data_IF_994966203955
#
_entry.id   IF_994966203955
#
_cell.length_a   1.000
_cell.length_b   1.000
_cell.length_c   1.000
_cell.angle_alpha   90.00
_cell.angle_beta   90.00
_cell.angle_gamma   90.00
#
_symmetry.space_group_name_H-M   'P 1'
#
loop_
_entity.id
_entity.type
_entity.pdbx_description
1 polymer ?
#
# COMPACT_ATOMS: atom_id res chain seq x y z
N UNK A 1 -4.65 -53.95 41.16
CA UNK A 1 -3.39 -52.82 40.72
C UNK A 1 -3.19 -51.69 41.41
N UNK A 2 -2.83 -51.50 42.28
CA UNK A 2 -3.23 -49.58 43.24
C UNK A 2 -2.07 -49.32 41.86
N UNK A 3 -2.38 -47.86 41.28
CA UNK A 3 -1.76 -47.08 40.45
C UNK A 3 -0.96 -46.26 41.79
N UNK A 4 0.95 -46.43 41.36
CA UNK A 4 1.62 -45.75 42.66
C UNK A 4 1.17 -44.19 42.21
N UNK A 5 1.01 -43.13 43.69
CA UNK A 5 0.84 -42.10 43.46
C UNK A 5 2.21 -41.21 43.28
N UNK A 6 3.26 -41.85 43.85
CA UNK A 6 4.41 -41.41 42.75
C UNK A 6 4.04 -41.09 41.18
N UNK A 7 3.39 -42.12 40.44
CA UNK A 7 3.40 -42.23 38.90
C UNK A 7 2.65 -40.80 38.84
N UNK A 8 1.66 -40.21 39.39
CA UNK A 8 0.57 -39.32 39.16
C UNK A 8 1.63 -38.04 39.56
N UNK A 9 2.42 -38.20 40.31
CA UNK A 9 2.77 -37.01 40.82
C UNK A 9 4.42 -36.41 39.64
N UNK A 10 4.59 -37.81 39.35
CA UNK A 10 5.91 -37.82 38.04
C UNK A 10 4.94 -37.10 36.17
N UNK A 11 4.05 -37.28 36.59
CA UNK A 11 3.21 -36.90 35.30
C UNK A 11 2.34 -35.11 35.40
N UNK A 12 2.15 -34.83 36.63
CA UNK A 12 2.30 -33.79 37.23
C UNK A 12 2.80 -32.47 37.08
N UNK A 13 4.59 -33.14 37.23
CA UNK A 13 5.27 -32.53 37.51
C UNK A 13 6.21 -32.14 36.00
N UNK A 14 5.66 -32.79 34.63
CA UNK A 14 6.15 -32.55 33.91
C UNK A 14 5.48 -31.43 33.61
N UNK A 15 6.31 -30.21 33.80
CA UNK A 15 5.74 -28.75 33.84
C UNK A 15 4.86 -28.41 33.08
N UNK A 16 3.89 -28.12 32.81
CA UNK A 16 3.13 -27.23 31.82
C UNK A 16 3.97 -25.82 31.05
N UNK A 17 4.79 -25.39 32.34
CA UNK A 17 5.56 -24.26 32.17
C UNK A 17 6.42 -24.47 30.96
N UNK A 18 7.14 -25.66 30.64
CA UNK A 18 8.15 -25.72 29.57
C UNK A 18 7.04 -25.20 27.81
N UNK A 19 6.00 -26.00 27.65
CA UNK A 19 5.09 -25.75 26.75
C UNK A 19 4.63 -24.28 26.66
N UNK A 20 4.03 -23.87 27.74
CA UNK A 20 3.29 -22.60 27.60
C UNK A 20 4.41 -21.59 27.55
N UNK A 21 5.59 -21.58 28.21
CA UNK A 21 6.83 -20.62 27.63
C UNK A 21 7.11 -20.56 26.36
N UNK A 22 6.92 -21.72 25.53
CA UNK A 22 7.24 -22.03 24.18
C UNK A 22 6.36 -21.32 23.30
N UNK A 23 4.89 -21.42 23.64
CA UNK A 23 3.65 -20.89 22.55
C UNK A 23 3.91 -19.46 23.07
N UNK A 24 4.30 -18.68 24.54
CA UNK A 24 4.36 -17.18 24.79
C UNK A 24 5.24 -16.63 24.11
N UNK A 25 6.52 -17.75 24.22
CA UNK A 25 7.42 -16.58 23.38
C UNK A 25 7.36 -16.69 21.28
N UNK A 26 7.18 -17.81 21.25
CA UNK A 26 6.68 -17.41 19.65
C UNK A 26 5.46 -16.74 19.70
N UNK A 27 4.60 -16.60 19.85
CA UNK A 27 3.77 -15.25 19.62
C UNK A 27 4.11 -14.20 19.89
N UNK A 28 4.78 -13.61 20.99
CA UNK A 28 5.47 -12.49 21.13
C UNK A 28 6.69 -12.37 20.44
N UNK A 29 7.61 -13.53 19.55
CA UNK A 29 8.25 -13.24 18.69
C UNK A 29 7.04 -13.11 16.94
N UNK A 30 6.07 -13.49 17.02
CA UNK A 30 5.09 -13.10 15.70
C UNK A 30 4.58 -12.01 16.07
N UNK A 31 4.22 -11.60 16.95
CA UNK A 31 3.92 -10.38 17.37
C UNK A 31 4.92 -8.90 17.21
N UNK A 32 6.07 -8.87 17.86
CA UNK A 32 6.94 -8.47 16.97
C UNK A 32 7.15 -8.42 15.91
N UNK A 33 7.87 -9.42 14.98
CA UNK A 33 7.60 -9.70 13.62
C UNK A 33 6.58 -8.89 12.59
N UNK A 34 5.64 -8.84 13.36
CA UNK A 34 4.03 -8.38 12.76
C UNK A 34 4.28 -6.89 12.85
N UNK A 35 4.80 -6.16 14.43
CA UNK A 35 4.60 -5.15 14.60
C UNK A 35 5.91 -4.13 13.41
N UNK A 36 7.35 -5.15 13.39
CA UNK A 36 7.99 -4.40 12.59
C UNK A 36 7.66 -4.88 10.85
N UNK A 37 6.84 -5.22 10.42
CA UNK A 37 6.46 -5.55 8.88
C UNK A 37 5.27 -3.97 9.06
N UNK A 38 4.37 -3.95 9.97
CA UNK A 38 3.98 -2.74 9.65
C UNK A 38 4.24 -1.41 10.02
N UNK A 39 5.35 -1.25 10.96
CA UNK A 39 6.26 -0.35 10.43
C UNK A 39 6.96 -0.07 9.03
N UNK A 40 7.42 -0.94 8.85
CA UNK A 40 8.13 -1.32 7.15
C UNK A 40 7.08 -0.49 6.41
N UNK A 41 5.72 -1.22 6.40
CA UNK A 41 5.10 -0.94 5.98
C UNK A 41 4.29 0.74 5.26
N UNK A 42 4.17 1.36 6.59
CA UNK A 42 3.95 2.85 6.78
C UNK A 42 5.17 3.64 6.36
N UNK A 43 6.29 2.81 6.20
CA UNK A 43 7.52 3.88 5.34
C UNK A 43 7.50 3.36 3.94
N UNK A 44 6.79 2.39 3.53
CA UNK A 44 6.69 2.61 2.33
C UNK A 44 6.28 3.63 1.14
N UNK A 45 6.86 3.99 -0.04
CA UNK A 45 5.72 5.05 -1.00
C UNK A 45 4.62 4.80 -1.00
N UNK A 46 3.59 5.68 -1.02
CA UNK A 46 2.44 5.90 -1.59
C UNK A 46 2.03 4.52 -2.64
N UNK A 47 2.81 4.85 -4.08
CA UNK A 47 2.40 3.96 -4.84
C UNK A 47 2.69 2.46 -4.16
N UNK A 48 3.33 1.98 -3.24
CA UNK A 48 3.21 0.69 -3.02
C UNK A 48 1.80 0.58 -1.92
N UNK A 49 1.34 1.43 -1.32
CA UNK A 49 0.05 1.19 -0.38
C UNK A 49 -0.93 1.29 -1.54
N UNK A 50 -0.97 1.88 -2.91
CA UNK A 50 -1.63 2.03 -3.26
C UNK A 50 -2.06 0.63 -4.40
N UNK A 51 -0.87 -0.45 -4.48
CA UNK A 51 -0.58 -1.27 -5.38
C UNK A 51 -1.34 -2.90 -4.14
N UNK A 52 -0.80 -2.28 -3.14
CA UNK A 52 -1.43 -3.78 -1.84
C UNK A 52 -2.63 -3.13 -1.64
N UNK A 53 -3.27 -2.34 -1.72
CA UNK A 53 -4.74 -1.94 -1.29
C UNK A 53 -5.40 -2.49 -2.64
N UNK A 54 -4.88 -2.67 -3.80
CA UNK A 54 -5.75 -2.86 -5.60
C UNK A 54 -5.20 -5.01 -5.17
N UNK A 55 -4.42 -5.38 -4.80
CA UNK A 55 -4.13 -6.70 -4.56
C UNK A 55 -5.16 -7.13 -3.47
N UNK A 56 -4.92 -6.59 -2.41
CA UNK A 56 -5.99 -6.91 -1.27
C UNK A 56 -7.48 -6.85 -1.04
N UNK A 57 -7.77 -5.52 -1.85
CA UNK A 57 -9.32 -5.83 -1.79
C UNK A 57 -9.93 -5.46 -2.70
N UNK A 58 -9.15 -5.39 -4.13
CA UNK A 58 -9.60 -5.12 -5.52
C UNK A 58 -10.58 -3.66 -5.83
N UNK A 59 -10.66 -3.40 -7.29
CA UNK A 59 -11.00 -2.27 -7.40
C UNK A 59 -10.22 -0.81 -7.67
N UNK A 60 -11.07 0.13 -7.95
CA UNK A 60 -10.38 1.64 -8.05
C UNK A 60 -10.24 1.92 -6.35
N UNK A 61 -8.77 2.83 -6.70
CA UNK A 61 -8.47 3.80 -5.20
C UNK A 61 -9.06 5.08 -5.52
N UNK A 62 -9.80 5.39 -4.14
CA UNK A 62 -10.77 6.73 -3.79
C UNK A 62 -10.14 7.55 -2.85
N UNK A 63 -9.22 6.97 -2.12
CA UNK A 63 -8.37 8.09 -1.74
C UNK A 63 -6.85 8.25 -1.49
N UNK A 64 -6.83 9.38 -1.27
CA UNK A 64 -5.36 9.93 -1.39
C UNK A 64 -4.97 10.78 -0.19
N UNK A 65 -3.99 10.38 0.32
CA UNK A 65 -3.06 10.59 1.61
C UNK A 65 -3.03 12.35 1.71
N UNK A 66 -3.89 12.83 2.87
CA UNK A 66 -3.74 13.91 2.74
C UNK A 66 -2.66 14.98 2.65
N UNK A 67 -1.29 14.30 2.94
CA UNK A 67 0.15 14.96 2.80
C UNK A 67 0.12 15.28 1.14
N UNK A 68 -0.50 15.02 0.23
CA UNK A 68 -0.19 15.12 -0.99
C UNK A 68 -1.48 16.60 -1.45
N UNK A 69 -2.60 16.63 -0.75
CA UNK A 69 -3.35 17.53 -0.87
C UNK A 69 -2.84 18.99 -1.30
N UNK A 70 -1.84 19.60 -0.78
CA UNK A 70 -1.73 21.00 -0.99
C UNK A 70 -0.67 21.10 -2.74
N UNK A 71 -0.03 19.80 -2.67
CA UNK A 71 0.70 19.61 -4.08
C UNK A 71 0.07 19.41 -4.85
N UNK A 72 -1.13 18.16 -4.93
CA UNK A 72 -1.80 17.60 -6.01
C UNK A 72 -3.01 19.24 -6.18
N UNK A 73 -3.00 20.39 -5.17
CA UNK A 73 -3.90 21.69 -5.88
C UNK A 73 -3.00 22.40 -6.50
N UNK A 74 -1.79 22.45 -6.26
CA UNK A 74 -1.29 23.29 -7.18
C UNK A 74 -0.81 22.95 -8.71
N UNK A 75 -0.95 21.75 -8.53
CA UNK A 75 -0.42 20.66 -9.84
C UNK A 75 -1.60 20.93 -10.86
N UNK A 76 -3.42 20.28 -10.02
CA UNK A 76 -3.95 20.71 -10.67
C UNK A 76 -4.78 22.22 -11.38
N UNK A 77 -3.94 23.20 -10.72
CA UNK A 77 -4.17 24.16 -11.36
C UNK A 77 -3.37 24.78 -12.04
N UNK A 78 -2.15 24.45 -12.78
CA UNK A 78 -1.54 24.38 -13.45
C UNK A 78 -2.20 23.06 -14.82
N UNK A 79 -2.82 22.18 -14.02
CA UNK A 79 -3.43 21.23 -15.65
C UNK A 79 -3.83 21.92 -16.80
N UNK A 80 -3.59 21.12 -18.33
CA UNK A 80 -4.07 21.86 -19.31
C UNK A 80 -5.72 22.06 -19.23
N UNK A 81 -5.87 22.66 -20.62
CA UNK A 81 -7.46 22.77 -20.83
C UNK A 81 -8.44 21.59 -20.88
N UNK A 82 -7.31 20.42 -20.83
CA UNK A 82 -8.58 19.50 -21.01
C UNK A 82 -8.70 18.63 -19.45
N UNK A 83 -7.69 19.77 -18.50
CA UNK A 83 -7.64 19.50 -16.97
C UNK A 83 -6.58 17.98 -16.81
N UNK A 84 -5.42 17.65 -18.05
CA UNK A 84 -4.60 16.87 -17.46
C UNK A 84 -3.31 17.38 -16.78
N UNK A 85 -2.54 16.88 -16.43
CA UNK A 85 -1.36 16.78 -15.55
C UNK A 85 -0.83 15.73 -15.79
N UNK A 86 0.81 16.25 -16.28
CA UNK A 86 1.87 15.32 -17.12
C UNK A 86 3.00 14.97 -15.81
N UNK A 87 3.26 14.28 -14.91
CA UNK A 87 4.00 14.07 -13.73
C UNK A 87 5.23 13.59 -14.33
N UNK A 88 5.62 13.28 -15.38
CA UNK A 88 7.02 12.42 -16.14
C UNK A 88 7.88 13.07 -16.46
N UNK A 89 8.03 14.05 -16.42
CA UNK A 89 8.76 15.44 -15.76
C UNK A 89 9.27 16.09 -14.79
N UNK A 90 8.83 15.81 -13.76
CA UNK A 90 8.59 16.29 -12.97
C UNK A 90 9.49 15.91 -11.91
N UNK A 91 10.89 16.54 -11.38
CA UNK A 91 12.19 15.82 -10.87
C UNK A 91 11.56 16.55 -9.41
N UNK A 92 11.09 17.86 -9.11
CA UNK A 92 10.80 18.13 -7.75
C UNK A 92 9.47 17.21 -6.90
N UNK A 93 8.73 16.30 -7.81
CA UNK A 93 7.54 15.78 -7.03
C UNK A 93 7.65 14.20 -7.08
N UNK A 94 8.30 13.55 -6.75
CA UNK A 94 9.19 12.31 -6.94
C UNK A 94 7.55 11.20 -6.67
N UNK A 95 7.19 11.27 -5.57
CA UNK A 95 6.34 10.90 -5.02
C UNK A 95 5.13 10.47 -5.47
N UNK A 96 4.50 11.49 -6.34
CA UNK A 96 3.18 12.06 -6.68
C UNK A 96 3.54 11.31 -8.72
N UNK A 97 4.69 12.08 -8.89
CA UNK A 97 5.06 11.00 -10.18
C UNK A 97 5.06 9.82 -10.59
N UNK A 98 5.94 9.10 -9.30
CA UNK A 98 5.74 7.38 -9.29
C UNK A 98 4.68 6.82 -9.04
N UNK A 99 3.42 7.85 -8.13
CA UNK A 99 1.99 6.82 -7.86
C UNK A 99 1.05 7.62 -8.57
N UNK A 100 1.39 8.46 -9.45
CA UNK A 100 0.32 9.50 -10.53
C UNK A 100 1.31 9.75 -11.98
N UNK A 101 0.78 8.91 -12.92
CA UNK A 101 1.69 9.44 -14.44
C UNK A 101 1.76 10.44 -14.96
N UNK A 102 0.09 10.19 -15.35
CA UNK A 102 -0.86 11.33 -15.90
C UNK A 102 -1.90 11.62 -15.94
N UNK A 103 -2.46 12.12 -15.38
CA UNK A 103 -3.83 12.19 -14.56
C UNK A 103 -4.69 13.87 -14.64
N UNK A 104 -6.04 13.27 -14.70
CA UNK A 104 -6.62 14.63 -14.78
C UNK A 104 -7.11 15.10 -13.90
N UNK A 105 -7.47 16.26 -13.50
CA UNK A 105 -7.71 17.14 -12.64
C UNK A 105 -9.76 17.39 -13.00
N UNK A 106 -10.61 17.38 -12.04
CA UNK A 106 -11.97 18.11 -12.69
C UNK A 106 -12.49 18.67 -11.63
N UNK A 107 -13.23 19.94 -12.09
CA UNK A 107 -13.71 20.87 -10.45
C UNK A 107 -14.97 20.04 -10.64
N UNK A 108 -15.28 19.32 -8.97
CA UNK A 108 -16.62 18.90 -8.85
C UNK A 108 -17.31 19.86 -7.33
N UNK A 109 -18.34 19.37 -7.48
CA UNK A 109 -19.00 19.78 -6.05
C UNK A 109 -18.83 21.02 -5.95
N UNK A 110 -19.49 22.27 -7.15
CA UNK A 110 -19.57 23.34 -7.47
C UNK A 110 -18.10 24.25 -7.35
N UNK A 111 -16.76 23.52 -7.59
CA UNK A 111 -15.69 23.65 -7.57
C UNK A 111 -14.88 23.65 -5.96
N UNK A 112 -15.45 23.48 -5.31
CA UNK A 112 -14.87 23.05 -3.90
C UNK A 112 -14.13 21.68 -3.70
N UNK A 113 -14.03 20.72 -4.64
CA UNK A 113 -13.45 19.64 -4.70
C UNK A 113 -12.59 19.23 -5.90
N UNK A 114 -11.62 18.84 -5.90
CA UNK A 114 -10.81 18.13 -6.87
C UNK A 114 -11.51 16.61 -7.53
N UNK A 115 -11.72 16.30 -8.20
CA UNK A 115 -11.39 14.86 -8.88
C UNK A 115 -10.36 14.64 -9.54
N UNK A 116 -9.64 13.80 -9.12
CA UNK A 116 -8.11 13.39 -9.48
C UNK A 116 -8.41 11.84 -9.94
N UNK A 117 -8.27 11.61 -11.30
CA UNK A 117 -8.36 10.29 -12.04
C UNK A 117 -7.26 10.25 -12.84
N UNK A 118 -6.27 8.97 -12.89
CA UNK A 118 -5.92 8.28 -13.34
C UNK A 118 -5.82 6.91 -14.03
N UNK A 119 -4.94 6.44 -14.67
CA UNK A 119 -5.82 4.94 -15.57
C UNK A 119 -4.09 4.01 -15.42
N UNK A 120 -3.83 3.40 -14.43
CA UNK A 120 -2.33 2.69 -14.83
C UNK A 120 -2.57 1.26 -15.30
N UNK A 121 -2.21 1.08 -16.90
CA UNK A 121 -2.33 -0.13 -17.25
C UNK A 121 -0.32 -0.13 -17.97
N UNK A 122 -0.32 -1.08 -18.06
CA UNK A 122 1.45 -1.72 -18.58
C UNK A 122 1.08 -2.32 -19.30
N UNK A 123 1.39 -1.72 -21.11
CA UNK A 123 1.18 -2.56 -22.44
C UNK A 123 2.36 -3.74 -22.54
N UNK A 124 3.38 -3.52 -22.04
CA UNK A 124 4.46 -4.51 -21.99
C UNK A 124 5.90 -3.99 -20.51
N UNK A 125 6.38 -4.90 -20.48
CA UNK A 125 7.52 -5.14 -19.23
C UNK A 125 8.15 -3.91 -19.92
N UNK A 126 8.57 -3.62 -21.07
CA UNK A 126 9.61 -2.96 -21.33
C UNK A 126 9.00 -1.03 -20.89
N UNK A 127 7.70 -0.97 -20.80
CA UNK A 127 6.99 0.18 -20.38
C UNK A 127 6.89 0.46 -18.72
N UNK A 128 6.79 -0.97 -18.03
CA UNK A 128 7.31 -0.97 -16.48
C UNK A 128 8.22 -1.04 -16.41
N UNK A 129 9.50 -1.48 -17.10
CA UNK A 129 10.38 -0.97 -17.01
C UNK A 129 11.26 0.24 -17.09
N UNK A 130 10.53 1.24 -17.78
CA UNK A 130 10.74 2.98 -18.06
C UNK A 130 9.86 3.31 -16.88
N UNK A 131 9.48 2.81 -16.05
CA UNK A 131 8.60 2.78 -14.88
C UNK A 131 9.79 2.74 -13.66
N UNK A 132 8.39 3.06 -12.41
CA UNK A 132 9.34 3.26 -11.10
C UNK A 132 9.44 2.00 -10.78
N UNK A 133 10.78 1.37 -9.74
CA UNK A 133 11.07 0.48 -8.80
C UNK A 133 9.65 -0.60 -8.96
N UNK A 134 9.05 -0.19 -8.17
CA UNK A 134 7.63 -0.65 -7.86
C UNK A 134 7.41 -1.43 -9.02
N UNK A 135 6.64 -0.42 -10.18
CA UNK A 135 6.19 -1.23 -11.66
C UNK A 135 7.13 -2.57 -12.24
N UNK A 136 8.40 -2.47 -11.88
CA UNK A 136 9.35 -3.51 -12.20
C UNK A 136 8.93 -4.28 -11.49
N UNK A 137 9.05 -4.31 -10.28
CA UNK A 137 8.55 -5.39 -9.07
C UNK A 137 7.04 -5.86 -9.08
N UNK A 138 6.68 -5.13 -9.46
CA UNK A 138 4.78 -5.79 -10.26
C UNK A 138 4.87 -6.34 -10.86
N UNK A 139 5.55 -5.87 -12.24
CA UNK A 139 5.77 -7.00 -13.21
C UNK A 139 6.33 -8.15 -13.29
N UNK A 140 7.51 -8.25 -12.67
CA UNK A 140 7.77 -9.67 -12.60
C UNK A 140 7.31 -10.34 -11.54
N UNK A 141 6.19 -10.19 -10.49
CA UNK A 141 5.33 -10.70 -10.29
C UNK A 141 4.02 -11.60 -10.31
N UNK A 142 3.02 -10.45 -11.33
CA UNK A 142 1.89 -10.72 -12.03
C UNK A 142 2.15 -10.56 -13.46
N UNK A 143 3.31 -10.31 -13.92
CA UNK A 143 3.14 -9.83 -15.44
C UNK A 143 2.18 -8.77 -15.81
N UNK A 144 2.13 -8.12 -16.99
CA UNK A 144 1.62 -6.95 -17.67
C UNK A 144 -0.07 -6.94 -17.61
N UNK A 145 -0.56 -7.83 -17.11
CA UNK A 145 -1.92 -7.86 -17.09
C UNK A 145 -2.65 -7.72 -15.89
N UNK A 146 -1.94 -5.73 -15.23
CA UNK A 146 -2.93 -5.38 -14.02
C UNK A 146 -2.83 -4.03 -14.65
N UNK A 147 -4.55 -3.88 -14.21
CA UNK A 147 -4.71 -2.63 -14.51
C UNK A 147 -5.73 -2.06 -13.23
N UNK A 148 -4.72 -0.71 -12.92
CA UNK A 148 -6.17 0.14 -11.92
C UNK A 148 -6.28 1.58 -12.18
N UNK A 149 -7.63 1.85 -11.96
CA UNK A 149 -7.91 3.52 -11.87
C UNK A 149 -7.88 4.03 -10.81
N UNK A 150 -7.46 5.18 -10.65
CA UNK A 150 -7.24 5.95 -9.47
C UNK A 150 -8.41 7.14 -9.62
N UNK A 151 -9.32 7.47 -8.44
CA UNK A 151 -10.11 7.85 -9.17
C UNK A 151 -10.71 8.56 -7.46
N UNK A 152 -10.11 9.93 -7.03
CA UNK A 152 -10.09 9.71 -5.47
C UNK A 152 -10.48 11.46 -5.51
N UNK A 153 -11.13 12.20 -4.84
CA UNK A 153 -11.82 13.69 -4.67
C UNK A 153 -10.65 13.88 -3.33
N UNK A 154 -10.05 15.18 -3.91
CA UNK A 154 -9.63 16.31 -2.82
C UNK A 154 -9.70 17.30 -2.55
N UNK A 155 -10.12 17.96 -1.36
CA UNK A 155 -10.51 19.59 -1.33
C UNK A 155 -9.49 20.21 -2.14
N UNK A 156 -9.81 21.42 -2.36
CA UNK A 156 -9.24 22.48 -3.23
C UNK A 156 -8.76 23.49 -2.14
N UNK A 157 -9.10 23.23 -0.98
CA UNK A 157 -8.51 24.48 0.13
C UNK A 157 -8.50 23.97 1.80
#
# INVERSE_FOLDING_TARGET
MKKSKRDLAKRLNRSPKRKYDKFLTSSLYLTIILGLCYLVYLNLPWSFHLFMRWVTKGGDLDQIPAKFYSELNQLCLRADSAGEVKTRNYIEHTEIAEALGTFRCTLVNGGQEWLIEDYKSFSSADEAILGTQLAVFITEILGTDYSYRIRARIPRY
#
